data_IF_375899206555
#
_entry.id   IF_375899206555
#
_cell.length_a   1.000
_cell.length_b   1.000
_cell.length_c   1.000
_cell.angle_alpha   90.00
_cell.angle_beta   90.00
_cell.angle_gamma   90.00
#
_symmetry.space_group_name_H-M   'P 1'
#
loop_
_entity.id
_entity.type
_entity.pdbx_description
1 polymer ?
#
# COMPACT_ATOMS: atom_id res chain seq x y z
N UNK A 1 39.70 39.04 -17.93
CA UNK A 1 38.26 38.62 -18.05
C UNK A 1 37.51 38.82 -16.72
N UNK A 2 36.82 39.17 -15.78
CA UNK A 2 36.35 39.02 -15.01
C UNK A 2 34.87 38.47 -15.01
N UNK A 3 34.51 36.90 -14.58
CA UNK A 3 33.44 36.30 -14.82
C UNK A 3 32.02 37.59 -14.21
N UNK A 4 30.71 37.40 -14.90
CA UNK A 4 29.81 37.89 -14.54
C UNK A 4 28.90 37.87 -13.51
N UNK A 5 28.93 38.26 -12.23
CA UNK A 5 28.32 37.88 -11.03
C UNK A 5 26.88 37.66 -11.50
N UNK A 6 26.45 37.59 -11.95
CA UNK A 6 25.48 36.87 -12.55
C UNK A 6 25.50 35.24 -13.01
N UNK A 7 25.95 35.39 -13.69
CA UNK A 7 26.54 33.67 -14.43
C UNK A 7 26.61 33.01 -12.93
N UNK A 8 27.22 33.57 -12.39
CA UNK A 8 27.99 32.82 -10.74
C UNK A 8 26.70 32.74 -9.93
N UNK A 9 25.55 33.59 -9.92
CA UNK A 9 24.81 32.80 -8.39
C UNK A 9 23.87 32.14 -9.78
N UNK A 10 23.47 32.26 -11.06
CA UNK A 10 22.49 31.58 -11.76
C UNK A 10 23.25 29.56 -11.43
N UNK A 11 24.86 29.49 -12.18
CA UNK A 11 25.08 28.63 -12.03
C UNK A 11 25.40 27.99 -10.31
N UNK A 12 25.23 28.80 -9.21
CA UNK A 12 24.98 28.26 -7.97
C UNK A 12 23.54 27.59 -7.34
N UNK A 13 22.57 28.44 -8.22
CA UNK A 13 21.17 28.15 -8.22
C UNK A 13 20.76 26.88 -8.72
N UNK A 14 21.27 26.66 -9.53
CA UNK A 14 21.07 25.26 -10.41
C UNK A 14 22.01 24.26 -9.60
N UNK A 15 23.00 23.96 -9.08
CA UNK A 15 23.38 23.55 -8.58
C UNK A 15 22.85 23.15 -7.13
N UNK A 16 22.49 23.97 -6.93
CA UNK A 16 21.58 23.74 -5.68
C UNK A 16 20.28 22.71 -5.34
N UNK A 17 19.96 23.18 -6.66
CA UNK A 17 18.38 22.27 -6.67
C UNK A 17 18.75 21.10 -7.87
N UNK A 18 20.56 20.81 -8.17
CA UNK A 18 21.16 19.51 -8.51
C UNK A 18 20.83 18.45 -7.39
N UNK A 19 21.50 19.14 -6.25
CA UNK A 19 21.72 18.68 -4.52
C UNK A 19 20.42 18.21 -4.08
N UNK A 20 19.00 19.21 -4.06
CA UNK A 20 18.17 18.26 -3.62
C UNK A 20 17.47 17.47 -3.89
N UNK A 21 17.56 17.46 -5.79
CA UNK A 21 17.14 15.94 -6.74
C UNK A 21 17.63 15.10 -6.22
N UNK A 22 18.99 15.01 -5.98
CA UNK A 22 20.10 14.23 -5.55
C UNK A 22 19.91 13.59 -4.33
N UNK A 23 19.04 14.66 -3.26
CA UNK A 23 18.77 13.76 -1.76
C UNK A 23 17.96 13.45 -1.72
N UNK A 24 16.43 13.85 -3.00
CA UNK A 24 14.92 13.04 -2.43
C UNK A 24 15.11 11.85 -3.40
N UNK A 25 16.01 11.71 -3.87
CA UNK A 25 16.33 10.71 -5.06
C UNK A 25 17.50 9.43 -3.93
N UNK A 26 18.13 9.81 -2.87
CA UNK A 26 18.61 9.00 -1.83
C UNK A 26 17.70 8.55 -1.16
N UNK A 27 17.26 8.99 -0.77
CA UNK A 27 15.86 9.25 0.13
C UNK A 27 14.77 8.21 -0.25
N UNK A 28 14.44 8.38 -1.39
CA UNK A 28 13.48 7.19 -2.29
C UNK A 28 14.53 5.91 -2.19
N UNK A 29 15.60 5.79 -2.58
CA UNK A 29 16.46 4.46 -2.70
C UNK A 29 16.26 3.87 -0.98
N UNK A 30 16.60 4.64 0.07
CA UNK A 30 16.14 4.45 1.37
C UNK A 30 15.12 3.66 1.99
N UNK A 31 13.72 3.85 1.55
CA UNK A 31 12.63 4.22 1.59
C UNK A 31 12.13 2.62 0.68
N UNK A 32 12.58 2.70 -0.41
CA UNK A 32 12.81 0.92 -1.38
C UNK A 32 13.19 0.10 -0.84
N UNK A 33 14.37 0.45 -0.17
CA UNK A 33 15.41 -0.89 0.30
C UNK A 33 14.44 -1.16 1.30
N UNK A 34 14.22 -0.24 2.76
CA UNK A 34 13.58 -0.57 3.87
C UNK A 34 12.22 -1.64 3.39
N UNK A 35 11.21 -1.15 2.17
CA UNK A 35 10.42 -2.29 1.92
C UNK A 35 10.73 -3.72 1.52
N UNK A 36 11.47 -3.21 0.69
CA UNK A 36 12.25 -4.71 0.41
C UNK A 36 12.79 -5.93 1.39
N UNK A 37 14.19 -5.07 2.21
CA UNK A 37 13.96 -5.73 4.17
C UNK A 37 12.95 -6.22 4.55
N UNK A 38 11.60 -5.30 4.84
CA UNK A 38 10.32 -5.49 5.19
C UNK A 38 10.03 -6.93 4.29
N UNK A 39 9.55 -7.06 2.92
CA UNK A 39 9.41 -8.28 2.78
C UNK A 39 9.97 -9.61 2.88
N UNK A 40 11.17 -9.25 2.34
CA UNK A 40 12.50 -10.46 2.89
C UNK A 40 12.17 -10.71 4.43
N UNK A 41 11.95 -9.89 5.30
CA UNK A 41 11.21 -10.50 6.63
C UNK A 41 10.08 -11.35 6.71
N UNK A 42 9.56 -10.29 5.90
CA UNK A 42 8.15 -11.65 5.86
C UNK A 42 8.28 -13.18 4.94
N UNK A 43 9.12 -12.98 4.16
CA UNK A 43 9.30 -14.43 3.29
C UNK A 43 9.93 -15.34 4.10
N UNK A 44 11.40 -14.81 4.88
CA UNK A 44 12.24 -15.76 6.21
C UNK A 44 11.02 -16.56 7.23
N UNK A 45 9.90 -15.62 7.57
CA UNK A 45 9.26 -15.94 8.94
C UNK A 45 8.18 -16.51 8.86
N UNK A 46 7.97 -17.00 7.24
CA UNK A 46 6.82 -17.93 6.68
C UNK A 46 7.39 -19.05 6.66
N UNK A 47 6.64 -20.29 7.45
CA UNK A 47 7.21 -21.58 7.45
C UNK A 47 7.69 -22.34 5.75
N UNK A 48 8.41 -23.64 5.84
CA UNK A 48 8.49 -24.07 4.71
C UNK A 48 7.25 -24.19 3.62
N UNK A 49 7.36 -23.86 2.60
CA UNK A 49 6.06 -23.83 1.80
C UNK A 49 5.43 -25.52 1.38
N UNK A 50 4.40 -25.90 2.10
CA UNK A 50 4.03 -27.54 1.89
C UNK A 50 3.32 -27.85 0.43
N UNK A 51 3.22 -27.27 -0.72
CA UNK A 51 3.11 -27.75 -2.03
C UNK A 51 3.72 -27.20 -2.76
N UNK A 52 3.83 -27.20 -3.87
CA UNK A 52 4.87 -26.69 -5.31
C UNK A 52 3.54 -25.93 -6.13
N UNK A 53 2.38 -25.28 -5.87
CA UNK A 53 1.45 -23.96 -6.32
C UNK A 53 2.20 -22.67 -5.55
N UNK A 54 2.17 -22.98 -3.97
CA UNK A 54 2.31 -21.64 -3.52
C UNK A 54 4.04 -21.08 -3.57
N UNK A 55 4.84 -22.30 -3.54
CA UNK A 55 6.19 -22.30 -4.39
C UNK A 55 6.43 -21.18 -5.28
N UNK A 56 5.46 -21.30 -6.34
CA UNK A 56 5.73 -21.31 -7.97
C UNK A 56 5.28 -19.81 -7.38
N UNK A 57 3.36 -19.20 -7.09
CA UNK A 57 3.14 -17.81 -6.53
C UNK A 57 4.64 -17.24 -6.02
N UNK A 58 5.19 -17.83 -4.71
CA UNK A 58 6.56 -17.16 -4.16
C UNK A 58 7.44 -16.60 -4.93
N UNK A 59 7.61 -17.70 -5.86
CA UNK A 59 9.21 -17.41 -6.39
C UNK A 59 8.62 -16.31 -7.94
N UNK A 60 7.28 -16.57 -8.42
CA UNK A 60 6.66 -15.13 -9.40
C UNK A 60 6.50 -14.14 -8.83
N UNK A 61 6.35 -13.70 -7.31
CA UNK A 61 6.58 -12.37 -7.02
C UNK A 61 7.85 -12.02 -6.62
N UNK A 62 8.48 -12.94 -5.89
CA UNK A 62 10.28 -12.57 -5.75
C UNK A 62 10.97 -12.33 -7.31
N UNK A 63 10.87 -12.96 -8.56
CA UNK A 63 11.00 -12.64 -9.41
C UNK A 63 10.68 -10.61 -9.82
N UNK A 64 9.43 -10.75 -9.88
CA UNK A 64 8.78 -9.49 -9.90
C UNK A 64 9.54 -8.44 -9.26
N UNK A 65 10.24 -8.83 -7.78
CA UNK A 65 10.56 -7.78 -6.93
C UNK A 65 12.05 -7.54 -7.28
N UNK A 66 12.25 -8.84 -7.78
CA UNK A 66 13.68 -8.22 -8.30
C UNK A 66 14.02 -7.64 -9.68
N UNK A 67 12.96 -7.72 -10.61
CA UNK A 67 13.32 -7.18 -11.71
C UNK A 67 12.09 -5.47 -11.52
N UNK A 68 11.69 -5.51 -10.69
CA UNK A 68 11.85 -3.85 -10.29
C UNK A 68 12.61 -3.15 -10.00
N UNK A 69 13.84 -3.89 -8.93
CA UNK A 69 15.12 -3.25 -7.92
C UNK A 69 15.70 -3.55 -9.31
N UNK A 70 15.98 -4.24 -10.32
CA UNK A 70 17.03 -4.31 -11.36
C UNK A 70 16.34 -3.06 -12.31
N UNK A 71 15.26 -2.95 -12.87
CA UNK A 71 14.98 -1.46 -13.20
C UNK A 71 15.35 -0.35 -12.71
N UNK A 72 14.67 -0.15 -11.73
CA UNK A 72 15.48 1.10 -10.49
C UNK A 72 16.76 0.74 -10.38
N UNK A 73 17.59 -0.20 -9.96
CA UNK A 73 19.25 0.15 -10.31
C UNK A 73 19.93 0.83 -11.75
N UNK A 74 19.04 0.83 -12.46
CA UNK A 74 19.17 0.44 -14.20
C UNK A 74 18.94 2.21 -14.63
N UNK A 75 17.76 2.62 -13.46
CA UNK A 75 17.66 3.95 -13.95
C UNK A 75 18.36 5.17 -13.17
N UNK A 76 18.94 4.39 -11.89
CA UNK A 76 19.76 5.28 -11.08
C UNK A 76 21.06 5.01 -11.54
N UNK A 77 21.43 4.37 -12.30
CA UNK A 77 22.17 4.37 -13.57
C UNK A 77 22.76 5.47 -14.46
N UNK A 78 21.16 5.31 -15.05
CA UNK A 78 21.03 6.75 -16.07
C UNK A 78 21.25 7.94 -15.40
N UNK A 79 20.78 8.14 -14.23
CA UNK A 79 20.43 9.61 -13.60
C UNK A 79 22.39 10.09 -13.17
N UNK A 80 22.84 8.91 -12.17
CA UNK A 80 24.20 9.13 -12.05
C UNK A 80 25.01 9.71 -13.31
N UNK A 81 24.81 8.73 -14.37
CA UNK A 81 25.43 9.27 -15.94
C UNK A 81 25.41 10.37 -16.12
N UNK A 82 23.66 11.09 -16.44
CA UNK A 82 23.23 12.59 -16.66
C UNK A 82 23.95 13.81 -15.39
N UNK A 83 24.18 12.90 -14.39
CA UNK A 83 24.78 14.00 -13.30
C UNK A 83 26.37 13.90 -13.49
N UNK A 84 27.27 12.90 -13.88
CA UNK A 84 28.22 13.10 -14.59
C UNK A 84 28.78 13.90 -15.98
N UNK A 85 27.52 13.87 -16.78
CA UNK A 85 27.68 14.77 -17.76
C UNK A 85 27.47 15.99 -17.87
N UNK A 86 26.58 16.43 -16.32
CA UNK A 86 27.41 18.24 -16.05
C UNK A 86 28.61 18.24 -15.99
N UNK A 87 29.39 18.96 -16.78
CA UNK A 87 30.91 19.13 -17.10
C UNK A 87 30.74 20.50 -15.60
N UNK A 88 31.50 19.94 -14.93
CA UNK A 88 32.39 21.12 -13.93
C UNK A 88 33.41 21.50 -14.47
N UNK A 89 33.82 22.92 -14.31
CA UNK A 89 34.84 24.08 -14.74
C UNK A 89 35.70 22.85 -15.00
N UNK A 90 36.33 22.58 -16.14
CA UNK A 90 37.66 22.33 -16.25
C UNK A 90 38.81 22.15 -15.92
N UNK A 91 39.18 21.41 -14.93
CA UNK A 91 40.68 21.64 -13.84
C UNK A 91 40.95 20.89 -15.66
N UNK A 92 42.51 21.11 -16.03
CA UNK A 92 42.93 20.29 -16.92
C UNK A 92 43.98 18.91 -16.89
N UNK A 93 43.36 17.92 -16.39
CA UNK A 93 44.48 16.86 -15.90
C UNK A 93 44.07 15.61 -16.78
N UNK A 94 45.15 14.47 -17.87
CA UNK A 94 45.11 13.76 -18.70
C UNK A 94 43.79 12.74 -18.44
N UNK A 95 43.06 12.34 -19.90
CA UNK A 95 42.36 11.20 -19.28
C UNK A 95 43.04 9.56 -19.49
N UNK A 96 42.85 9.01 -19.37
CA UNK A 96 42.13 7.42 -19.86
C UNK A 96 41.09 6.82 -19.99
N UNK A 97 39.71 5.95 -20.02
CA UNK A 97 39.50 5.04 -21.40
C UNK A 97 38.14 4.73 -21.72
N UNK A 98 38.31 4.35 -22.61
CA UNK A 98 36.87 4.14 -24.07
C UNK A 98 35.61 3.94 -23.01
N UNK A 99 34.50 4.14 -23.67
CA UNK A 99 33.28 4.00 -22.99
C UNK A 99 32.73 2.57 -24.53
N UNK A 100 33.18 3.10 -25.68
CA UNK A 100 32.88 1.58 -26.73
C UNK A 100 33.36 0.64 -26.47
N UNK A 101 33.58 -0.03 -25.69
CA UNK A 101 33.90 -1.54 -25.44
C UNK A 101 32.50 -2.14 -24.66
N UNK A 102 31.87 -1.45 -24.43
CA UNK A 102 30.52 -1.81 -23.37
C UNK A 102 29.43 -1.54 -24.17
N UNK A 103 29.08 -0.83 -25.55
CA UNK A 103 27.86 -0.51 -25.82
C UNK A 103 27.54 -1.86 -27.09
N UNK A 104 27.96 -2.50 -27.23
CA UNK A 104 27.97 -3.71 -28.34
C UNK A 104 26.85 -5.13 -27.74
N UNK A 105 26.83 -5.27 -26.58
CA UNK A 105 25.90 -6.24 -25.99
C UNK A 105 24.47 -6.05 -25.88
N UNK A 106 24.41 -4.86 -25.67
CA UNK A 106 22.74 -4.15 -25.22
C UNK A 106 21.81 -4.51 -26.52
N UNK A 107 22.28 -4.73 -27.66
CA UNK A 107 21.47 -4.81 -28.97
C UNK A 107 21.15 -5.98 -29.51
N UNK A 108 20.91 -7.17 -28.60
CA UNK A 108 20.32 -8.58 -29.33
C UNK A 108 19.47 -9.47 -28.35
N UNK A 109 18.76 -8.93 -27.43
CA UNK A 109 17.81 -9.38 -26.66
C UNK A 109 16.36 -8.35 -26.47
N UNK A 110 15.76 -8.35 -27.51
CA UNK A 110 13.57 -8.36 -26.97
C UNK A 110 13.40 -8.03 -28.91
N UNK A 111 13.14 -9.57 -29.24
CA UNK A 111 11.75 -9.90 -30.36
C UNK A 111 11.40 -11.15 -29.49
N UNK A 112 10.55 -11.31 -28.91
CA UNK A 112 9.25 -12.19 -29.26
C UNK A 112 8.43 -12.01 -27.96
N UNK A 113 6.96 -12.15 -28.90
CA UNK A 113 5.79 -12.72 -28.37
C UNK A 113 4.95 -12.15 -27.17
N UNK A 114 3.74 -11.48 -27.63
CA UNK A 114 2.78 -12.13 -26.68
C UNK A 114 1.54 -12.83 -26.98
N UNK A 115 0.57 -13.10 -25.86
CA UNK A 115 -0.73 -13.26 -26.30
C UNK A 115 -1.51 -13.45 -24.30
N UNK A 116 -2.39 -12.58 -24.22
CA UNK A 116 -3.43 -12.97 -23.35
C UNK A 116 -4.39 -13.85 -23.35
N UNK A 117 -4.62 -14.94 -22.03
CA UNK A 117 -5.89 -15.80 -22.10
C UNK A 117 -6.44 -15.22 -20.75
N UNK A 118 -7.72 -14.45 -21.13
CA UNK A 118 -8.96 -15.05 -20.05
C UNK A 118 -8.73 -15.68 -19.52
N UNK A 119 -9.08 -15.90 -17.95
CA UNK A 119 -9.11 -17.08 -17.07
C UNK A 119 -10.84 -16.04 -16.06
N UNK A 120 -12.31 -16.62 -16.39
CA UNK A 120 -12.97 -16.79 -15.72
C UNK A 120 -13.11 -17.65 -14.35
N UNK A 121 -12.69 -16.67 -13.12
CA UNK A 121 -12.59 -17.00 -11.70
C UNK A 121 -14.16 -16.24 -11.31
N UNK A 122 -14.33 -17.71 -10.92
CA UNK A 122 -15.69 -17.77 -10.18
C UNK A 122 -15.57 -16.89 -8.62
N UNK A 123 -16.38 -16.06 -8.24
CA UNK A 123 -16.44 -14.60 -7.87
C UNK A 123 -17.03 -15.25 -6.36
N UNK A 124 -16.51 -15.13 -5.11
CA UNK A 124 -17.24 -15.52 -3.40
C UNK A 124 -18.39 -14.42 -3.75
N UNK A 125 -19.55 -15.01 -3.60
CA UNK A 125 -20.75 -14.00 -3.38
C UNK A 125 -20.88 -13.43 -1.84
N UNK A 126 -20.17 -12.11 -2.56
CA UNK A 126 -20.16 -11.28 -1.23
C UNK A 126 -21.74 -10.32 -0.58
N UNK A 127 -21.82 -10.82 0.38
CA UNK A 127 -23.36 -9.86 0.93
C UNK A 127 -23.08 -8.53 0.24
N UNK A 128 -24.22 -8.05 -0.48
CA UNK A 128 -24.70 -6.64 -0.61
C UNK A 128 -24.60 -5.47 0.52
N UNK A 129 -24.28 -4.05 0.44
CA UNK A 129 -24.31 -3.10 1.39
C UNK A 129 -25.57 -3.30 2.02
N UNK A 130 -26.85 -3.07 1.71
CA UNK A 130 -28.18 -3.21 1.86
C UNK A 130 -28.29 -4.32 2.42
N UNK A 131 -27.68 -5.63 2.60
CA UNK A 131 -27.85 -6.98 3.35
C UNK A 131 -26.85 -6.59 4.78
N UNK A 132 -25.73 -6.28 4.59
CA UNK A 132 -24.99 -5.99 5.68
C UNK A 132 -25.17 -4.87 6.41
N UNK A 133 -26.45 -3.51 6.06
CA UNK A 133 -26.94 -2.35 7.12
C UNK A 133 -27.85 -3.48 7.92
N UNK A 134 -29.05 -3.98 7.14
CA UNK A 134 -30.02 -4.62 8.32
C UNK A 134 -29.06 -6.00 9.32
N UNK A 135 -28.13 -6.26 8.40
CA UNK A 135 -27.60 -7.74 9.39
C UNK A 135 -26.89 -6.70 10.83
N UNK A 136 -26.65 -6.04 10.80
CA UNK A 136 -25.71 -4.88 12.10
C UNK A 136 -26.71 -3.63 12.34
N UNK A 137 -27.87 -3.62 12.26
CA UNK A 137 -28.86 -2.97 12.78
C UNK A 137 -29.12 -2.73 14.33
N UNK A 138 -28.70 -1.80 14.82
CA UNK A 138 -28.75 -1.32 16.02
C UNK A 138 -28.26 -2.69 17.54
N UNK A 139 -27.21 -2.82 16.97
CA UNK A 139 -26.80 -4.17 17.77
C UNK A 139 -25.42 -3.41 18.44
N UNK A 140 -24.89 -3.68 20.00
CA UNK A 140 -24.16 -3.52 20.69
C UNK A 140 -22.92 -3.80 19.89
N UNK A 141 -21.62 -2.99 20.57
CA UNK A 141 -20.81 -3.30 19.92
C UNK A 141 -20.26 -4.93 20.23
N UNK A 142 -20.10 -5.48 20.93
CA UNK A 142 -19.96 -7.30 21.86
C UNK A 142 -20.81 -8.01 20.61
N UNK A 143 -22.49 -7.51 20.53
CA UNK A 143 -23.22 -8.48 19.30
C UNK A 143 -22.84 -8.22 18.18
N UNK A 144 -21.95 -6.92 17.16
CA UNK A 144 -21.57 -6.83 15.99
C UNK A 144 -20.37 -7.64 16.22
N UNK A 145 -19.30 -7.69 17.43
CA UNK A 145 -18.16 -8.42 17.17
C UNK A 145 -18.55 -9.72 17.15
N UNK A 146 -19.41 -10.52 17.80
CA UNK A 146 -19.83 -11.86 17.80
C UNK A 146 -20.34 -12.44 16.51
N UNK A 147 -21.39 -11.14 16.02
CA UNK A 147 -21.88 -11.70 14.76
C UNK A 147 -20.79 -11.56 13.22
N UNK A 148 -19.78 -10.68 13.51
CA UNK A 148 -18.90 -10.43 12.18
C UNK A 148 -17.51 -11.59 12.65
N UNK A 149 -17.49 -12.69 14.16
CA UNK A 149 -16.28 -13.77 13.83
C UNK A 149 -17.24 -14.78 13.33
N UNK A 150 -18.58 -15.00 13.50
CA UNK A 150 -19.38 -16.10 12.80
C UNK A 150 -19.34 -15.75 11.00
N UNK A 151 -19.39 -14.56 11.07
CA UNK A 151 -19.50 -14.76 9.38
C UNK A 151 -18.21 -14.46 8.88
N UNK A 152 -16.74 -13.91 9.47
CA UNK A 152 -15.76 -14.41 9.05
C UNK A 152 -15.21 -16.09 8.69
N UNK A 153 -15.84 -16.36 10.25
CA UNK A 153 -15.53 -18.19 10.12
C UNK A 153 -16.18 -18.68 9.10
N UNK A 154 -17.22 -18.12 9.30
CA UNK A 154 -18.48 -18.63 7.68
C UNK A 154 -17.37 -19.12 6.36
N UNK A 155 -16.95 -17.73 5.84
CA UNK A 155 -16.63 -17.47 4.97
C UNK A 155 -15.17 -17.90 4.52
N UNK A 156 -14.53 -18.72 5.84
CA UNK A 156 -13.23 -18.98 5.67
C UNK A 156 -12.16 -18.19 5.70
N UNK A 157 -12.67 -16.60 6.12
CA UNK A 157 -11.61 -15.56 6.40
C UNK A 157 -10.76 -15.68 7.52
N UNK A 158 -9.24 -15.46 7.26
CA UNK A 158 -9.13 -15.52 8.59
C UNK A 158 -8.60 -13.75 9.27
N UNK A 159 -9.55 -13.16 9.50
CA UNK A 159 -9.59 -11.95 9.97
C UNK A 159 -10.94 -11.62 11.48
N UNK A 160 -9.98 -11.23 12.36
CA UNK A 160 -10.21 -10.95 13.96
C UNK A 160 -10.70 -9.99 14.17
N UNK A 161 -11.52 -9.50 14.68
CA UNK A 161 -11.95 -8.41 15.23
C UNK A 161 -12.26 -8.42 17.40
N UNK A 162 -11.68 -7.45 17.72
CA UNK A 162 -11.84 -7.40 19.28
C UNK A 162 -11.37 -6.49 19.89
N UNK A 163 -12.57 -6.11 21.21
CA UNK A 163 -11.73 -4.58 22.29
C UNK A 163 -10.35 -4.97 22.30
N UNK A 164 -9.78 -3.93 22.01
CA UNK A 164 -8.37 -4.25 23.32
C UNK A 164 -8.24 -3.34 24.56
N UNK A 165 -8.32 -4.30 25.32
CA UNK A 165 -8.32 -4.20 26.99
C UNK A 165 -7.22 -3.27 27.27
N UNK A 166 -8.26 -2.56 28.39
CA UNK A 166 -6.61 -1.48 29.28
C UNK A 166 -6.88 0.30 28.40
N UNK A 167 -7.84 0.47 27.39
CA UNK A 167 -8.23 1.80 26.75
C UNK A 167 -9.21 2.21 26.45
N UNK A 168 -10.21 1.01 27.41
CA UNK A 168 -12.08 1.92 27.18
C UNK A 168 -11.85 2.73 28.75
N UNK A 169 -11.63 4.20 28.18
CA UNK A 169 -12.52 4.97 29.58
C UNK A 169 -13.88 4.96 28.76
N UNK A 170 -14.74 5.21 29.86
CA UNK A 170 -16.27 5.97 29.40
C UNK A 170 -15.88 7.23 28.45
N UNK A 171 -16.86 7.13 27.43
CA UNK A 171 -17.44 6.73 26.65
C UNK A 171 -16.87 6.37 25.34
N UNK A 172 -15.77 6.36 25.49
CA UNK A 172 -14.72 5.55 24.23
C UNK A 172 -14.25 4.13 24.28
N UNK A 173 -14.29 3.45 22.94
CA UNK A 173 -14.16 1.93 22.93
C UNK A 173 -13.11 1.61 22.10
N UNK A 174 -11.85 0.43 21.99
CA UNK A 174 -11.01 0.77 21.03
C UNK A 174 -11.18 -0.61 20.67
N UNK A 175 -11.57 -0.59 18.96
CA UNK A 175 -11.45 -2.43 18.48
C UNK A 175 -10.26 -2.42 17.58
N UNK A 176 -9.24 -3.34 17.80
CA UNK A 176 -8.64 -4.13 17.10
C UNK A 176 -8.84 -4.96 16.00
N UNK A 177 -8.93 -4.45 14.26
CA UNK A 177 -9.43 -5.52 13.37
C UNK A 177 -7.77 -6.08 12.79
N UNK A 178 -7.71 -7.51 13.11
CA UNK A 178 -6.66 -7.72 12.68
C UNK A 178 -6.76 -8.61 10.98
N UNK A 179 -6.06 -8.50 10.41
CA UNK A 179 -6.23 -9.07 8.86
C UNK A 179 -4.97 -10.47 8.64
N UNK A 180 -4.92 -11.40 9.20
CA UNK A 180 -3.51 -12.11 9.23
C UNK A 180 -3.17 -12.11 8.26
N UNK A 181 -1.58 -11.68 8.54
CA UNK A 181 -0.36 -11.64 7.83
C UNK A 181 -0.59 -10.32 6.85
N UNK A 182 -1.45 -9.37 6.66
CA UNK A 182 -1.75 -8.31 5.97
C UNK A 182 -1.38 -6.98 6.88
N UNK A 183 -2.48 -6.71 7.49
CA UNK A 183 -2.54 -5.34 8.60
C UNK A 183 -3.27 -5.68 9.82
N UNK A 184 -2.70 -4.57 10.59
CA UNK A 184 -4.16 -4.31 11.73
C UNK A 184 -4.41 -3.03 11.32
N UNK A 185 -6.19 -3.10 12.02
CA UNK A 185 -6.56 -1.70 11.75
C UNK A 185 -7.13 -1.92 13.42
N UNK A 186 -7.21 -0.24 13.93
CA UNK A 186 -7.61 -0.01 15.17
C UNK A 186 -8.81 1.78 15.21
N UNK A 187 -10.08 1.28 15.68
CA UNK A 187 -11.05 2.00 15.28
C UNK A 187 -11.59 2.78 16.77
N UNK A 188 -11.47 3.54 16.86
CA UNK A 188 -11.66 5.06 18.14
C UNK A 188 -13.08 4.77 17.97
N UNK A 189 -13.84 4.56 18.90
CA UNK A 189 -15.50 4.37 18.68
C UNK A 189 -16.06 5.28 19.90
N UNK A 190 -16.72 5.98 19.81
CA UNK A 190 -17.87 6.30 21.15
C UNK A 190 -19.02 5.43 20.60
N UNK A 191 -19.33 5.21 22.65
CA UNK A 191 -20.75 4.27 22.80
C UNK A 191 -21.43 5.10 23.31
N UNK A 192 -22.75 4.71 22.85
CA UNK A 192 -23.84 4.94 23.89
C UNK A 192 -23.86 4.21 25.31
N UNK A 193 -24.63 5.02 25.87
CA UNK A 193 -25.63 4.33 27.25
C UNK A 193 -25.55 2.49 26.51
N UNK A 194 -25.93 2.12 25.88
CA UNK A 194 -26.79 0.35 25.38
C UNK A 194 -25.19 0.13 25.04
N UNK A 195 -24.77 0.75 25.02
CA UNK A 195 -22.80 0.28 24.10
C UNK A 195 -23.08 -0.44 22.80
N UNK A 196 -23.73 0.73 22.08
CA UNK A 196 -23.82 0.59 20.30
C UNK A 196 -22.80 1.64 19.98
N UNK A 197 -22.04 1.63 18.91
CA UNK A 197 -21.31 2.17 18.13
C UNK A 197 -22.02 4.12 17.58
N UNK A 198 -21.98 5.05 18.30
CA UNK A 198 -22.41 6.17 17.88
C UNK A 198 -21.44 6.89 16.62
N UNK A 199 -20.12 6.40 16.70
CA UNK A 199 -19.39 7.48 15.68
C UNK A 199 -18.51 6.55 15.28
N UNK A 200 -17.03 7.13 14.94
CA UNK A 200 -15.94 6.21 14.61
C UNK A 200 -14.93 7.68 14.59
N UNK A 201 -14.53 7.97 15.78
CA UNK A 201 -13.27 9.00 15.98
C UNK A 201 -12.06 9.26 15.56
N UNK A 202 -11.71 7.89 15.07
CA UNK A 202 -10.45 7.77 14.37
C UNK A 202 -10.46 6.30 13.87
N UNK A 203 -10.09 6.03 12.72
CA UNK A 203 -9.42 4.76 11.73
C UNK A 203 -8.20 5.07 11.79
N UNK A 204 -7.11 3.96 11.96
CA UNK A 204 -5.90 3.92 11.82
C UNK A 204 -5.65 2.50 11.69
N UNK A 205 -4.94 2.31 10.48
CA UNK A 205 -4.35 1.50 9.54
C UNK A 205 -2.60 0.74 9.60
N UNK A 206 -2.14 0.02 10.06
CA UNK A 206 -0.86 -0.53 10.18
C UNK A 206 -0.73 -1.72 9.80
N UNK A 207 1.17 -1.69 9.17
CA UNK A 207 1.47 -3.24 9.11
C UNK A 207 1.13 -4.68 10.05
N UNK A 208 0.86 -5.86 9.80
CA UNK A 208 0.65 -6.71 10.49
C UNK A 208 1.64 -7.16 11.71
N UNK A 209 3.01 -6.45 11.58
CA UNK A 209 4.04 -6.41 12.34
C UNK A 209 4.59 -5.04 13.15
N UNK A 210 3.64 -3.97 12.52
CA UNK A 210 4.19 -2.54 13.25
C UNK A 210 3.45 -2.53 14.41
N UNK A 211 4.70 -2.24 15.09
CA UNK A 211 3.97 -1.70 16.92
C UNK A 211 4.33 -0.37 16.89
N UNK A 212 3.16 0.38 16.24
CA UNK A 212 3.05 2.25 16.77
C UNK A 212 1.76 2.48 16.99
N UNK A 213 2.19 3.63 17.75
CA UNK A 213 0.71 4.28 18.73
C UNK A 213 -0.16 4.57 17.82
N UNK A 214 -1.40 4.01 18.20
CA UNK A 214 -2.70 3.98 17.80
C UNK A 214 -3.12 5.66 17.12
N UNK A 215 -2.39 6.29 18.01
CA UNK A 215 -2.26 8.14 17.43
C UNK A 215 -1.67 8.60 16.39
N UNK A 216 -0.56 7.71 15.99
CA UNK A 216 0.30 8.51 15.20
C UNK A 216 -0.25 7.29 13.80
N UNK A 217 0.55 7.66 12.57
CA UNK A 217 0.24 7.11 11.32
C UNK A 217 1.26 5.73 11.12
N UNK A 218 1.09 5.13 10.06
CA UNK A 218 1.82 3.92 9.68
C UNK A 218 3.37 4.15 9.42
N UNK A 219 3.95 3.53 9.43
CA UNK A 219 5.72 4.27 8.47
C UNK A 219 5.80 3.56 7.34
N UNK A 220 4.61 3.02 6.88
CA UNK A 220 4.54 2.10 5.27
C UNK A 220 3.11 3.01 4.65
N UNK A 221 3.98 3.43 3.75
CA UNK A 221 2.82 4.18 2.59
C UNK A 221 1.94 3.64 2.43
N UNK A 222 1.81 2.44 2.57
CA UNK A 222 0.45 1.79 1.52
C UNK A 222 -0.66 1.93 2.71
N UNK A 223 -0.14 1.27 4.12
CA UNK A 223 -1.28 1.87 5.32
C UNK A 223 -1.50 3.38 5.92
N UNK A 224 -0.46 3.76 5.39
CA UNK A 224 -1.15 5.72 5.89
C UNK A 224 -2.21 5.87 4.57
N UNK A 225 -2.52 5.37 3.03
CA UNK A 225 -2.88 5.84 2.28
C UNK A 225 -4.10 5.03 2.58
N UNK A 226 -4.54 3.57 2.95
CA UNK A 226 -5.56 2.79 3.52
C UNK A 226 -6.37 3.54 4.91
N UNK A 227 -5.57 4.11 5.46
CA UNK A 227 -5.81 4.84 6.89
C UNK A 227 -6.83 6.26 6.45
N UNK A 228 -6.31 6.89 5.60
CA UNK A 228 -7.33 8.15 4.30
C UNK A 228 -8.59 7.66 3.95
N UNK A 229 -8.47 6.52 2.98
CA UNK A 229 -9.17 6.16 2.84
C UNK A 229 -10.28 5.53 3.64
N UNK A 230 -10.15 5.10 4.57
CA UNK A 230 -11.00 4.07 5.28
C UNK A 230 -12.13 5.55 6.40
N UNK A 231 -11.08 6.61 6.47
CA UNK A 231 -11.75 7.66 7.11
C UNK A 231 -12.95 8.06 5.97
N UNK A 232 -12.69 8.33 4.67
CA UNK A 232 -13.92 9.00 3.93
C UNK A 232 -14.69 7.37 3.76
N UNK A 233 -14.29 6.31 3.90
CA UNK A 233 -15.03 4.73 3.79
C UNK A 233 -16.42 5.15 5.25
N UNK A 234 -15.97 5.40 6.66
CA UNK A 234 -16.63 5.73 7.63
C UNK A 234 -17.58 6.72 7.83
N UNK A 235 -17.31 7.72 7.00
CA UNK A 235 -18.24 9.37 6.58
C UNK A 235 -19.30 8.74 5.62
N UNK A 236 -18.70 7.48 4.67
CA UNK A 236 -20.07 7.48 3.55
C UNK A 236 -20.94 6.06 4.55
N UNK A 237 -20.21 4.84 5.36
CA UNK A 237 -21.14 4.53 6.26
C UNK A 237 -21.75 5.40 6.90
N UNK A 238 -21.76 6.51 7.95
CA UNK A 238 -21.98 6.98 8.99
C UNK A 238 -23.20 7.92 8.13
N UNK A 239 -23.09 8.33 6.93
CA UNK A 239 -24.14 9.04 6.32
C UNK A 239 -25.49 7.85 5.58
N UNK A 240 -25.26 6.86 5.52
CA UNK A 240 -25.55 6.20 4.85
C UNK A 240 -26.96 5.43 5.70
N UNK A 241 -25.95 4.88 7.19
CA UNK A 241 -26.97 4.18 7.95
C UNK A 241 -26.00 4.35 9.61
N UNK A 242 -26.20 5.27 10.58
CA UNK A 242 -25.15 5.28 11.68
C UNK A 242 -25.58 3.62 12.21
N UNK A 243 -26.65 3.15 12.05
CA UNK A 243 -26.77 2.12 13.14
C UNK A 243 -26.56 1.00 12.93
N UNK A 244 -25.62 0.53 11.30
CA UNK A 244 -24.97 -0.60 11.05
C UNK A 244 -23.58 -0.06 10.92
N UNK A 245 -23.21 0.78 11.46
CA UNK A 245 -21.69 1.44 11.07
C UNK A 245 -20.74 1.07 11.25
N UNK A 246 -20.83 0.03 12.61
CA UNK A 246 -19.54 -0.71 12.93
C UNK A 246 -19.65 -1.94 12.20
N UNK A 247 -20.58 -2.46 11.74
CA UNK A 247 -20.96 -3.78 11.31
C UNK A 247 -20.43 -3.60 9.64
N UNK A 248 -20.80 -2.21 8.96
CA UNK A 248 -20.48 -1.75 8.36
C UNK A 248 -18.77 -1.88 7.30
N UNK A 249 -18.22 -1.21 8.33
CA UNK A 249 -16.82 -0.94 8.58
C UNK A 249 -16.19 -2.33 8.58
N UNK A 250 -16.27 -2.90 9.35
CA UNK A 250 -15.84 -4.34 9.70
C UNK A 250 -15.55 -5.18 8.59
N UNK A 251 -16.94 -5.39 8.08
CA UNK A 251 -17.22 -6.26 6.44
C UNK A 251 -16.29 -5.59 5.45
N UNK A 252 -16.08 -4.21 5.49
CA UNK A 252 -15.32 -3.34 4.52
C UNK A 252 -13.95 -4.03 4.73
N UNK A 253 -13.84 -3.58 5.78
CA UNK A 253 -12.23 -3.48 5.78
C UNK A 253 -11.94 -5.71 5.81
N UNK A 254 -12.75 -6.19 5.79
CA UNK A 254 -12.39 -7.72 6.12
C UNK A 254 -12.47 -8.08 4.25
N UNK A 255 -12.02 -7.24 3.13
CA UNK A 255 -12.09 -7.66 1.76
C UNK A 255 -10.45 -6.97 1.52
N UNK A 256 -9.74 -6.03 2.58
CA UNK A 256 -8.13 -6.36 2.59
C UNK A 256 -7.20 -7.57 2.90
N UNK A 257 -8.07 -8.87 2.80
CA UNK A 257 -7.39 -9.89 2.80
C UNK A 257 -6.23 -10.29 1.19
N UNK A 258 -7.03 -9.60 0.76
CA UNK A 258 -6.46 -9.73 -0.82
C UNK A 258 -5.45 -8.45 -1.44
N UNK A 259 -5.17 -7.35 -0.30
CA UNK A 259 -4.62 -6.09 -0.61
C UNK A 259 -3.77 -6.62 -1.62
N UNK A 260 -2.95 -7.26 -1.24
CA UNK A 260 -1.24 -7.57 -2.40
C UNK A 260 -1.34 -8.74 -3.28
N UNK A 261 -2.43 -9.17 -3.03
CA UNK A 261 -2.58 -10.68 -3.89
C UNK A 261 -3.42 -10.05 -5.17
N UNK A 262 -4.74 -9.27 -5.00
CA UNK A 262 -5.52 -9.23 -5.94
C UNK A 262 -4.67 -7.55 -7.13
N UNK A 263 -5.28 -7.95 -8.41
CA UNK A 263 -5.01 -6.72 -9.11
C UNK A 263 -5.67 -5.85 -9.38
N UNK A 264 -5.64 -4.55 -9.46
CA UNK A 264 -6.90 -3.77 -9.83
C UNK A 264 -7.96 -4.09 -11.26
N UNK A 265 -9.18 -4.01 -10.92
CA UNK A 265 -10.21 -4.45 -11.94
C UNK A 265 -9.91 -3.62 -12.97
N UNK A 266 -9.46 -2.37 -13.20
CA UNK A 266 -9.63 -1.86 -14.24
C UNK A 266 -8.48 -2.04 -14.80
N UNK A 267 -6.81 -1.53 -14.28
CA UNK A 267 -5.65 -2.01 -15.27
C UNK A 267 -5.22 -3.63 -15.45
N UNK A 268 -5.47 -4.52 -14.33
CA UNK A 268 -5.02 -4.91 -14.23
C UNK A 268 -3.68 -5.35 -13.74
N UNK A 269 -3.39 -4.46 -12.93
CA UNK A 269 -1.67 -4.31 -12.49
C UNK A 269 -2.09 -3.99 -11.10
N UNK A 270 -0.80 -4.86 -10.24
CA UNK A 270 -1.15 -5.20 -8.66
C UNK A 270 -0.14 -3.83 -7.86
N UNK A 271 0.61 -3.15 -8.70
CA UNK A 271 1.16 -1.76 -8.16
C UNK A 271 1.15 -0.75 -9.61
N UNK A 272 0.79 0.09 -8.89
CA UNK A 272 0.89 1.49 -9.54
C UNK A 272 1.23 2.85 -8.97
N UNK A 273 1.95 3.59 -9.63
CA UNK A 273 1.86 5.26 -8.99
C UNK A 273 1.25 5.80 -8.99
N UNK A 274 0.72 6.09 -7.51
CA UNK A 274 -0.36 6.97 -7.21
C UNK A 274 0.27 8.45 -6.89
N UNK A 275 1.29 8.64 -6.49
CA UNK A 275 1.85 10.41 -6.48
C UNK A 275 3.16 10.45 -5.89
N UNK A 276 3.47 11.37 -5.85
CA UNK A 276 5.30 11.78 -5.48
C UNK A 276 5.40 11.35 -4.01
N UNK A 277 3.76 11.97 -3.01
CA UNK A 277 3.81 11.35 -1.63
C UNK A 277 4.05 9.64 -1.43
N UNK A 278 3.20 9.09 -2.50
CA UNK A 278 2.48 7.36 -2.09
C UNK A 278 3.60 7.28 -2.73
N UNK A 279 4.41 7.15 -4.13
CA UNK A 279 4.90 6.41 -4.74
C UNK A 279 4.30 5.19 -5.45
N UNK A 280 4.77 3.61 -5.79
CA UNK A 280 3.74 2.70 -6.38
C UNK A 280 2.53 2.13 -5.15
N UNK A 281 1.52 2.06 -5.26
CA UNK A 281 0.77 1.17 -4.69
C UNK A 281 0.19 -0.19 -4.84
N UNK A 282 -0.57 -0.73 -4.14
CA UNK A 282 -1.21 -1.60 -4.79
C UNK A 282 -2.47 -1.09 -4.65
N UNK A 283 -3.37 -2.18 -4.91
CA UNK A 283 -4.90 -1.64 -4.98
C UNK A 283 -5.72 -1.29 -3.65
N UNK A 284 -5.43 -0.40 -3.14
CA UNK A 284 -5.67 0.73 -2.25
C UNK A 284 -6.95 0.78 -1.69
N UNK A 285 -8.12 0.76 -2.53
CA UNK A 285 -8.94 1.03 -2.53
C UNK A 285 -10.35 0.27 -2.89
N UNK A 286 -11.04 -0.30 -2.26
CA UNK A 286 -12.06 -1.43 -2.04
C UNK A 286 -13.54 -0.44 -1.87
N UNK A 287 -14.13 -0.93 -3.29
CA UNK A 287 -15.17 0.28 -3.53
C UNK A 287 -16.27 -0.24 -1.89
N UNK A 288 -17.26 1.06 -1.52
CA UNK A 288 -18.04 0.48 -0.38
C UNK A 288 -19.26 1.28 -0.95
N UNK A 289 -19.75 2.05 -2.04
CA UNK A 289 -20.93 2.71 -2.24
C UNK A 289 -21.55 1.83 -3.86
N UNK A 290 -20.40 0.29 -4.51
CA UNK A 290 -21.16 -0.71 -4.81
C UNK A 290 -21.38 -2.07 -4.60
N UNK A 291 -22.72 -2.74 -4.89
CA UNK A 291 -23.19 -3.96 -4.66
C UNK A 291 -22.06 -5.26 -4.48
N UNK A 292 -21.07 -4.79 -4.83
CA UNK A 292 -20.00 -5.52 -5.13
C UNK A 292 -18.73 -4.78 -4.80
N UNK A 293 -17.65 -5.33 -3.79
CA UNK A 293 -17.00 -4.73 -3.29
C UNK A 293 -15.42 -5.37 -4.54
N UNK A 294 -14.74 -4.25 -4.94
CA UNK A 294 -13.62 -4.78 -5.93
C UNK A 294 -12.50 -3.47 -5.82
N UNK A 295 -11.29 -4.23 -5.82
CA UNK A 295 -10.06 -3.64 -5.76
C UNK A 295 -9.50 -2.61 -6.58
N UNK A 296 -9.79 -1.18 -6.53
CA UNK A 296 -9.09 -0.59 -7.32
C UNK A 296 -7.59 0.30 -7.00
N UNK A 297 -6.46 0.90 -7.93
CA UNK A 297 -5.79 1.98 -7.44
C UNK A 297 -6.58 3.05 -7.21
N UNK A 298 -6.59 4.37 -6.41
CA UNK A 298 -7.00 5.16 -6.35
C UNK A 298 -7.32 5.76 -7.77
N UNK A 299 -6.40 6.52 -8.39
CA UNK A 299 -6.49 7.17 -9.66
C UNK A 299 -7.18 6.10 -10.82
N UNK A 300 -7.87 5.05 -10.83
CA UNK A 300 -8.55 4.20 -11.40
C UNK A 300 -10.18 3.84 -11.45
N UNK A 301 -9.89 5.24 -10.40
CA UNK A 301 -12.07 5.28 -10.11
C UNK A 301 -12.30 5.92 -11.17
N UNK A 302 -11.54 6.55 -11.68
CA UNK A 302 -11.78 7.99 -12.66
C UNK A 302 -12.49 7.01 -14.24
#
# INVERSE_FOLDING_TARGET
MQQDPAEIRAAIEKNKNVLQDIELMINSLHDVRSSIHHVFHILQSRAEPESGASFREHAKFTYTALECLAKLALSSDAVLNETQALELPKLQGPSPVSIEAKQLEARMEDQDNGKSKDIAGSQPKGKTAEQISLEYTDLSIDATLRKFYKSMKSAGRLVRASRVEGQSSLPTAVIKVTISAVMNAYLVLERDDQSRCMSVSRIVVFGAGEETSIWEDSHHLVFKKISQIATGAVDHFVSKDPQSLLGATLEWLAHYTTLFSSPCVKCAKHLCFDSQQFKLLPPTFYTYNTPTVQPYHPQCLS
#
